data_IF_284996979647
#
_entry.id   IF_284996979647
#
_cell.length_a   1.000
_cell.length_b   1.000
_cell.length_c   1.000
_cell.angle_alpha   90.00
_cell.angle_beta   90.00
_cell.angle_gamma   90.00
#
_symmetry.space_group_name_H-M   'P 1'
#
loop_
_entity.id
_entity.type
_entity.pdbx_description
1 polymer ?
#
# COMPACT_ATOMS: atom_id res chain seq x y z
N UNK A 1 4.36 7.76 -6.15
CA UNK A 1 3.38 6.86 -5.69
C UNK A 1 2.53 7.67 -5.08
N UNK A 2 1.25 7.41 -5.08
CA UNK A 2 0.15 8.62 -4.42
C UNK A 2 -0.42 7.70 -3.01
N UNK A 3 -1.40 8.33 -1.77
CA UNK A 3 -1.78 8.31 -1.38
C UNK A 3 -3.27 9.38 -1.10
N UNK A 4 -3.92 8.98 -1.29
CA UNK A 4 -5.27 9.86 -1.59
C UNK A 4 -6.70 10.18 -0.58
N UNK A 5 -6.86 10.84 -0.47
CA UNK A 5 -8.49 11.11 0.01
C UNK A 5 -9.42 12.06 -0.90
N UNK A 6 -9.96 11.80 -1.80
CA UNK A 6 -10.75 12.62 -2.44
C UNK A 6 -12.42 13.21 -1.44
N UNK A 7 -12.77 12.77 -0.31
CA UNK A 7 -13.65 12.66 0.08
C UNK A 7 -14.19 14.28 0.42
N UNK A 8 -15.12 14.77 0.15
CA UNK A 8 -15.74 16.40 0.14
C UNK A 8 -15.38 17.46 -0.52
N UNK A 9 -14.07 16.86 -1.59
CA UNK A 9 -13.41 17.60 -2.70
C UNK A 9 -14.65 17.62 -3.67
N UNK A 10 -15.39 17.23 -3.80
CA UNK A 10 -16.40 17.38 -5.41
C UNK A 10 -15.65 16.70 -6.65
N UNK A 11 -14.30 16.91 -6.64
CA UNK A 11 -13.40 15.58 -7.76
C UNK A 11 -13.83 14.69 -7.78
N UNK A 12 -13.80 14.13 -9.49
CA UNK A 12 -14.35 12.64 -9.50
C UNK A 12 -12.52 12.12 -9.66
N UNK A 13 -12.73 10.96 -9.37
CA UNK A 13 -11.82 10.37 -8.77
C UNK A 13 -10.62 9.54 -10.51
N UNK A 14 -11.62 9.70 -11.84
CA UNK A 14 -11.08 10.20 -13.12
C UNK A 14 -10.49 11.51 -13.15
N UNK A 15 -10.87 12.35 -12.73
CA UNK A 15 -10.39 13.99 -12.89
C UNK A 15 -8.48 14.01 -12.09
N UNK A 16 -8.94 13.42 -11.11
CA UNK A 16 -7.87 13.84 -10.36
C UNK A 16 -6.58 12.62 -10.73
N UNK A 17 -7.05 11.68 -11.13
CA UNK A 17 -5.94 10.54 -11.71
C UNK A 17 -5.26 11.54 -12.67
N UNK A 18 -6.18 11.36 -13.81
CA UNK A 18 -5.55 12.32 -15.11
C UNK A 18 -4.94 13.98 -14.55
N UNK A 19 -5.15 14.47 -14.02
CA UNK A 19 -4.59 16.05 -13.24
C UNK A 19 -2.75 15.51 -12.95
N UNK A 20 -3.15 14.32 -12.00
CA UNK A 20 -1.38 13.86 -11.74
C UNK A 20 -1.19 13.36 -13.34
N UNK A 21 -1.81 12.48 -13.70
CA UNK A 21 -1.14 11.70 -15.12
C UNK A 21 -0.43 13.05 -15.77
N UNK A 22 -1.34 14.41 -15.96
CA UNK A 22 -0.72 15.46 -16.69
C UNK A 22 0.49 15.87 -16.23
N UNK A 23 0.15 15.95 -14.38
CA UNK A 23 1.42 16.51 -13.91
C UNK A 23 2.99 16.15 -13.86
N UNK A 24 2.42 14.94 -13.72
CA UNK A 24 3.82 13.88 -14.07
C UNK A 24 4.24 13.81 -15.61
N UNK A 25 2.96 14.16 -16.64
CA UNK A 25 4.12 14.45 -18.10
C UNK A 25 4.09 13.27 -18.70
N UNK A 26 4.34 13.19 -19.90
CA UNK A 26 4.72 11.69 -20.31
C UNK A 26 5.15 10.66 -20.18
N UNK A 27 6.50 11.11 -19.71
CA UNK A 27 7.64 10.65 -19.14
C UNK A 27 7.19 9.77 -17.58
N UNK A 28 5.92 10.04 -16.77
CA UNK A 28 5.87 9.95 -15.72
C UNK A 28 4.85 8.46 -15.36
N UNK A 29 5.02 7.97 -14.36
CA UNK A 29 4.66 6.81 -13.78
C UNK A 29 4.12 7.04 -12.32
N UNK A 30 2.46 7.04 -12.57
CA UNK A 30 1.82 6.85 -11.33
C UNK A 30 1.63 5.70 -10.86
N UNK A 31 1.38 5.67 -9.68
CA UNK A 31 1.79 4.52 -8.69
C UNK A 31 0.52 4.62 -7.55
N UNK A 32 -0.16 3.46 -7.04
CA UNK A 32 -0.98 3.89 -6.12
C UNK A 32 -0.90 2.42 -5.48
N UNK A 33 -0.89 2.14 -3.88
CA UNK A 33 -1.33 0.75 -3.50
C UNK A 33 -2.74 0.78 -4.04
N UNK A 34 -3.24 -0.73 -3.93
CA UNK A 34 -4.07 -1.40 -4.60
C UNK A 34 -4.09 -2.70 -3.54
N UNK A 35 -4.08 -2.63 -2.34
CA UNK A 35 -3.93 -3.30 -1.15
C UNK A 35 -5.95 -4.65 -1.04
N UNK A 36 -5.44 -5.49 -0.87
CA UNK A 36 -6.60 -6.18 -0.94
C UNK A 36 -6.96 -7.22 0.88
N UNK A 37 -6.50 -6.29 1.91
CA UNK A 37 -6.85 -6.95 3.08
C UNK A 37 -7.73 -7.68 3.56
N UNK A 38 -8.81 -7.30 2.59
CA UNK A 38 -10.15 -8.06 2.66
C UNK A 38 -9.95 -9.68 2.48
N UNK A 39 -8.40 -10.63 1.31
CA UNK A 39 -8.46 -11.15 1.15
C UNK A 39 -7.32 -12.12 2.13
N UNK A 40 -6.95 -11.44 3.09
CA UNK A 40 -5.93 -11.89 4.20
C UNK A 40 -6.81 -12.32 5.58
N UNK A 41 -6.82 -13.02 6.31
CA UNK A 41 -8.37 -13.60 7.43
C UNK A 41 -7.12 -12.97 8.44
N UNK A 42 -5.69 -12.82 8.71
CA UNK A 42 -5.42 -12.23 9.60
C UNK A 42 -5.66 -10.44 9.72
N UNK A 43 -5.88 -9.95 8.73
CA UNK A 43 -6.23 -8.72 8.49
C UNK A 43 -7.53 -8.14 9.17
N UNK A 44 -7.69 -6.86 9.67
CA UNK A 44 -8.58 -6.30 10.42
C UNK A 44 -9.66 -5.81 9.61
N UNK A 45 -9.85 -6.06 8.02
CA UNK A 45 -10.79 -5.94 6.87
C UNK A 45 -11.48 -7.46 7.02
N UNK A 46 -10.60 -8.43 7.22
CA UNK A 46 -11.29 -9.88 6.84
C UNK A 46 -11.91 -9.76 8.08
N UNK A 47 -11.77 -9.94 9.53
CA UNK A 47 -12.16 -10.27 10.45
C UNK A 47 -13.17 -8.90 11.01
N UNK A 48 -13.65 -7.88 10.36
CA UNK A 48 -15.11 -7.38 10.02
C UNK A 48 -15.97 -8.06 9.24
N UNK A 49 -15.09 -8.33 8.37
CA UNK A 49 -17.05 -9.02 7.09
C UNK A 49 -16.82 -10.50 8.06
N UNK A 50 -16.26 -11.02 8.62
CA UNK A 50 -17.33 -12.67 9.74
C UNK A 50 -17.31 -12.13 10.62
N UNK A 51 -17.54 -11.14 11.48
CA UNK A 51 -17.97 -10.76 12.83
C UNK A 51 -18.87 -10.49 13.03
N UNK A 52 -19.79 -11.54 14.01
CA UNK A 52 -20.68 -12.06 14.33
C UNK A 52 -21.12 -13.20 13.66
N UNK A 53 -20.41 -13.75 12.68
CA UNK A 53 -20.78 -14.72 11.93
C UNK A 53 -20.31 -16.46 13.21
N UNK A 54 -21.86 -17.25 13.00
CA UNK A 54 -20.97 -18.38 13.47
C UNK A 54 -20.05 -18.79 12.70
N UNK A 55 -19.36 -20.12 13.96
CA UNK A 55 -17.84 -21.02 13.27
C UNK A 55 -18.44 -21.64 11.67
N UNK A 56 -19.60 -21.80 11.29
CA UNK A 56 -20.24 -22.90 10.47
C UNK A 56 -20.15 -21.52 9.00
N UNK A 57 -20.39 -20.59 9.19
CA UNK A 57 -21.15 -19.83 8.51
C UNK A 57 -19.26 -19.12 7.94
N UNK A 58 -18.86 -19.21 9.15
CA UNK A 58 -17.05 -18.66 8.69
C UNK A 58 -16.81 -19.53 7.80
N UNK A 59 -16.81 -21.21 7.84
CA UNK A 59 -16.17 -21.61 7.24
C UNK A 59 -17.24 -22.00 5.73
N UNK A 60 -17.86 -21.78 5.48
CA UNK A 60 -18.63 -21.49 4.71
C UNK A 60 -18.39 -19.83 3.58
N UNK A 61 -18.19 -19.22 4.45
CA UNK A 61 -17.61 -17.88 3.66
C UNK A 61 -16.23 -18.33 2.99
N UNK A 62 -15.39 -18.53 3.63
CA UNK A 62 -14.28 -18.94 3.43
C UNK A 62 -13.69 -20.29 2.85
N UNK A 63 -14.74 -20.62 1.72
CA UNK A 63 -14.65 -21.68 1.23
C UNK A 63 -15.45 -21.08 0.00
N UNK A 64 -16.03 -20.19 -0.07
CA UNK A 64 -16.72 -19.08 -1.26
C UNK A 64 -16.14 -18.29 -1.74
N UNK A 65 -14.72 -18.06 -1.29
CA UNK A 65 -14.55 -16.68 -1.57
C UNK A 65 -13.40 -16.96 -2.82
N UNK A 66 -13.37 -15.93 -3.31
CA UNK A 66 -12.70 -15.93 -4.71
C UNK A 66 -11.39 -16.11 -4.19
N UNK A 67 -10.49 -16.12 -5.49
CA UNK A 67 -9.06 -15.88 -5.29
C UNK A 67 -8.31 -14.86 -5.95
N UNK A 68 -7.29 -14.28 -4.89
CA UNK A 68 -6.74 -12.39 -5.62
C UNK A 68 -6.81 -13.25 -7.47
N UNK A 69 -7.09 -12.05 -8.02
CA UNK A 69 -7.03 -11.96 -9.46
C UNK A 69 -6.62 -10.57 -9.82
N UNK A 70 -5.31 -10.22 -9.97
CA UNK A 70 -4.59 -8.90 -10.67
C UNK A 70 -6.01 -8.09 -11.51
N UNK A 71 -6.38 -8.61 -12.18
CA UNK A 71 -7.05 -7.63 -12.94
C UNK A 71 -8.47 -7.03 -13.02
N UNK A 72 -9.28 -8.02 -12.00
CA UNK A 72 -10.08 -7.98 -11.56
C UNK A 72 -10.70 -7.82 -9.85
N UNK A 73 -10.01 -8.50 -9.10
CA UNK A 73 -9.86 -7.96 -7.81
C UNK A 73 -10.02 -6.75 -6.97
N UNK A 74 -11.30 -5.54 -6.92
CA UNK A 74 -11.44 -4.69 -6.62
C UNK A 74 -10.47 -4.44 -4.92
N UNK A 75 -9.39 -3.05 -4.93
CA UNK A 75 -9.71 -2.81 -3.73
C UNK A 75 -10.12 -1.73 -3.27
N UNK A 76 -11.54 -1.73 -2.30
CA UNK A 76 -12.06 -1.03 -1.58
C UNK A 76 -11.58 -0.25 -0.71
N UNK A 77 -10.97 -0.61 0.11
CA UNK A 77 -9.55 -0.47 1.11
C UNK A 77 -8.81 1.28 1.11
N UNK A 78 -8.50 1.19 -0.10
CA UNK A 78 -7.52 1.83 -0.71
C UNK A 78 -8.63 3.28 -1.04
N UNK A 79 -9.54 3.27 -1.58
CA UNK A 79 -10.14 4.50 -1.59
C UNK A 79 -10.56 4.44 -3.25
N UNK A 80 -11.00 6.03 -4.02
CA UNK A 80 -11.63 5.78 -5.10
C UNK A 80 -10.48 6.16 -6.17
N UNK A 81 -9.35 6.78 -5.70
CA UNK A 81 -8.57 7.16 -6.79
C UNK A 81 -7.42 5.98 -7.01
N UNK A 82 -7.26 4.91 -6.18
CA UNK A 82 -6.55 3.69 -6.30
C UNK A 82 -6.95 3.02 -7.43
N UNK A 83 -8.70 2.90 -6.88
CA UNK A 83 -9.22 2.11 -8.01
C UNK A 83 -9.62 2.69 -8.95
N UNK A 84 -9.69 3.71 -9.04
CA UNK A 84 -9.61 4.62 -10.75
C UNK A 84 -7.85 4.63 -11.48
N UNK A 85 -7.10 4.20 -10.52
CA UNK A 85 -6.11 4.03 -11.34
C UNK A 85 -5.82 2.20 -11.55
N UNK A 86 -6.22 1.90 -10.78
CA UNK A 86 -6.71 0.17 -11.09
C UNK A 86 -7.30 -0.03 -12.59
N UNK A 87 -8.28 0.27 -12.78
CA UNK A 87 -9.38 0.30 -13.66
C UNK A 87 -9.09 0.48 -15.01
N UNK A 88 -8.28 1.76 -14.84
CA UNK A 88 -8.03 2.16 -16.06
C UNK A 88 -6.73 1.47 -17.12
N UNK A 89 -7.79 1.56 -18.19
CA UNK A 89 -7.04 0.64 -19.71
C UNK A 89 -5.22 1.13 -19.46
N UNK A 90 -4.64 -0.28 -19.70
CA UNK A 90 -2.75 0.02 -19.52
C UNK A 90 -2.02 0.19 -18.33
N UNK A 91 -3.17 -0.07 -17.32
CA UNK A 91 -2.72 -0.17 -15.67
C UNK A 91 -2.19 -1.31 -15.24
N UNK A 92 -0.76 -1.49 -14.74
CA UNK A 92 -0.48 -2.63 -14.33
C UNK A 92 -0.19 -3.20 -12.93
N UNK A 93 -0.66 -4.04 -12.44
CA UNK A 93 -0.62 -4.49 -10.80
C UNK A 93 0.53 -5.62 -10.82
N UNK A 94 0.86 -5.54 -9.72
CA UNK A 94 1.49 -6.24 -9.29
C UNK A 94 0.72 -7.62 -8.52
N UNK A 95 1.53 -8.86 -8.02
CA UNK A 95 0.94 -10.44 -8.11
C UNK A 95 0.56 -10.63 -6.49
N UNK A 96 0.86 -9.76 -5.44
CA UNK A 96 0.86 -9.80 -4.15
C UNK A 96 -0.36 -10.39 -3.93
N UNK A 97 -1.09 -10.99 -3.14
CA UNK A 97 -2.57 -11.06 -3.18
C UNK A 97 -3.56 -10.21 -1.80
N UNK A 98 -2.23 -9.77 -1.01
CA UNK A 98 -2.60 -8.80 -0.22
C UNK A 98 -2.51 -7.17 -0.12
N UNK A 99 -0.98 -7.44 -0.98
CA UNK A 99 -0.54 -5.88 -0.98
C UNK A 99 -0.40 -5.67 -1.73
N UNK A 100 -0.61 -5.76 -3.10
CA UNK A 100 -0.08 -5.62 -4.37
C UNK A 100 0.05 -3.74 -5.16
N UNK A 101 0.31 -3.21 -5.38
CA UNK A 101 0.83 -1.78 -6.07
C UNK A 101 0.08 -2.19 -7.77
N UNK A 102 -0.74 -0.76 -7.98
CA UNK A 102 -1.03 -0.62 -9.18
C UNK A 102 -0.12 0.16 -9.82
N UNK A 103 -0.18 0.44 -10.98
CA UNK A 103 0.82 1.71 -11.94
C UNK A 103 0.66 1.93 -13.65
N UNK A 104 0.03 3.32 -13.64
CA UNK A 104 0.02 3.49 -14.45
C UNK A 104 1.24 4.56 -15.71
N UNK A 105 1.94 4.48 -16.62
CA UNK A 105 2.59 5.02 -16.98
C UNK A 105 3.86 4.16 -17.81
N UNK A 106 5.27 4.75 -18.19
CA UNK A 106 5.88 3.92 -19.08
C UNK A 106 6.87 2.60 -17.94
N UNK A 107 7.04 2.86 -17.15
CA UNK A 107 7.72 2.18 -16.39
C UNK A 107 6.88 1.61 -15.12
N UNK A 108 5.37 1.67 -15.63
CA UNK A 108 4.62 0.54 -14.25
C UNK A 108 4.78 -0.99 -14.86
N UNK A 109 5.46 -1.24 -15.89
CA UNK A 109 5.33 -2.83 -15.90
C UNK A 109 6.91 -3.31 -14.99
N UNK A 110 8.14 -1.92 -15.23
CA UNK A 110 8.88 -2.65 -14.91
C UNK A 110 9.05 -2.48 -13.32
N UNK A 111 8.73 -1.17 -12.48
CA UNK A 111 8.45 -0.94 -11.66
C UNK A 111 7.63 -1.91 -10.45
N UNK A 112 6.68 -2.36 -11.18
CA UNK A 112 5.70 -3.59 -10.36
C UNK A 112 5.82 -5.16 -11.05
N UNK A 113 6.86 -5.24 -11.54
CA UNK A 113 7.30 -6.76 -12.05
C UNK A 113 7.25 -7.92 -10.86
N UNK A 114 8.49 -7.39 -9.92
CA UNK A 114 8.86 -8.27 -8.89
C UNK A 114 8.00 -7.47 -7.64
N UNK A 115 7.15 -8.79 -7.22
CA UNK A 115 6.81 -9.16 -5.79
C UNK A 115 6.40 -10.60 -5.15
N UNK A 116 7.35 -11.10 -4.74
CA UNK A 116 7.26 -12.27 -4.19
C UNK A 116 5.89 -12.39 -3.37
N UNK A 117 5.60 -13.63 -3.43
CA UNK A 117 3.75 -14.05 -2.61
C UNK A 117 3.98 -13.99 -0.96
N UNK A 118 5.78 -14.01 -0.92
CA UNK A 118 6.00 -14.18 0.77
C UNK A 118 6.66 -13.20 1.32
N UNK A 119 6.41 -11.83 0.55
CA UNK A 119 7.00 -10.68 0.35
C UNK A 119 6.07 -9.37 0.68
N UNK A 120 5.22 -8.91 1.40
CA UNK A 120 4.13 -7.75 1.66
C UNK A 120 4.94 -6.16 0.77
N UNK A 121 5.68 -6.20 1.46
CA UNK A 121 6.29 -4.47 1.17
C UNK A 121 7.93 -4.48 1.91
N UNK A 122 8.84 -5.63 1.80
CA UNK A 122 10.14 -6.28 1.67
C UNK A 122 10.83 -5.77 0.11
N UNK A 123 12.26 -5.79 0.04
CA UNK A 123 13.49 -5.84 -0.75
C UNK A 123 12.53 -6.78 -2.22
N UNK A 124 11.95 -7.63 -1.75
CA UNK A 124 11.47 -8.43 -3.22
C UNK A 124 10.20 -7.82 -3.75
N UNK A 125 9.73 -6.74 -3.53
CA UNK A 125 8.30 -5.55 -3.48
C UNK A 125 8.69 -4.60 -4.01
N UNK A 126 7.00 -4.24 -4.78
CA UNK A 126 7.41 -2.66 -5.83
C UNK A 126 8.21 -1.73 -4.84
N UNK A 127 7.79 -2.17 -3.46
CA UNK A 127 8.31 -0.79 -2.26
C UNK A 127 9.57 -0.26 -2.97
N UNK A 128 11.09 -1.47 -3.04
CA UNK A 128 12.38 -1.73 -3.01
C UNK A 128 12.63 -0.77 -4.75
N UNK A 129 11.73 -1.72 -5.53
CA UNK A 129 12.00 -0.61 -7.15
C UNK A 129 11.88 0.24 -7.49
N UNK A 130 10.62 1.29 -6.04
CA UNK A 130 10.13 2.46 -6.19
C UNK A 130 11.07 3.41 -5.36
N UNK A 131 11.95 2.51 -4.20
CA UNK A 131 13.07 3.24 -3.40
C UNK A 131 14.33 3.31 -4.09
N UNK A 132 14.59 2.38 -5.32
CA UNK A 132 15.72 2.47 -5.76
C UNK A 132 15.71 3.35 -7.08
N UNK A 133 14.51 3.29 -7.57
CA UNK A 133 14.02 4.22 -8.68
C UNK A 133 14.10 6.03 -8.63
N UNK A 134 14.53 6.23 -7.19
CA UNK A 134 14.41 7.70 -6.78
C UNK A 134 12.88 7.82 -6.85
N UNK A 135 11.88 7.41 -6.46
CA UNK A 135 10.24 8.02 -6.88
C UNK A 135 9.96 8.59 -5.78
N UNK A 136 8.98 9.39 -5.72
CA UNK A 136 8.25 10.63 -4.76
C UNK A 136 7.35 9.98 -4.14
N UNK A 137 6.66 10.36 -3.00
CA UNK A 137 5.80 10.14 -2.28
C UNK A 137 4.65 11.15 -2.18
N UNK A 138 3.59 11.20 -2.49
CA UNK A 138 2.43 12.42 -2.61
C UNK A 138 1.62 11.58 -1.17
N UNK A 139 1.15 12.26 -1.08
CA UNK A 139 0.00 12.43 0.38
C UNK A 139 -0.85 13.45 0.34
N UNK A 140 -2.23 13.21 -0.73
CA UNK A 140 -3.02 13.85 -0.91
C UNK A 140 -4.40 14.18 0.02
N UNK A 141 -4.01 15.08 0.80
CA UNK A 141 -5.39 15.06 2.07
C UNK A 141 -5.03 13.61 2.82
N UNK A 142 -4.07 13.21 3.11
CA UNK A 142 -4.09 12.32 4.29
C UNK A 142 -2.71 12.37 4.62
N UNK A 143 -2.46 12.00 6.12
CA UNK A 143 -1.18 12.12 6.62
C UNK A 143 -0.52 11.09 6.68
N UNK A 144 0.43 10.79 6.89
CA UNK A 144 1.91 9.99 7.07
C UNK A 144 1.48 8.43 8.18
N UNK A 145 -0.15 8.56 8.30
CA UNK A 145 -0.28 7.28 8.89
C UNK A 145 -0.72 5.68 7.65
N UNK A 146 -0.93 6.50 6.12
CA UNK A 146 -1.14 5.58 5.33
C UNK A 146 0.23 5.47 4.75
N UNK A 147 1.15 6.19 4.84
CA UNK A 147 2.24 5.94 3.79
C UNK A 147 3.19 4.51 3.92
N UNK A 148 2.87 4.36 3.07
CA UNK A 148 3.27 2.38 2.59
C UNK A 148 4.50 2.55 2.59
N UNK A 149 5.30 3.75 2.03
CA UNK A 149 6.74 3.28 1.62
C UNK A 149 7.78 3.27 2.84
N UNK A 150 6.82 3.97 4.40
CA UNK A 150 7.34 3.24 5.59
C UNK A 150 7.24 1.91 6.27
N UNK A 151 6.54 1.13 5.73
CA UNK A 151 6.71 -0.46 5.49
C UNK A 151 7.88 -0.99 5.25
N UNK A 152 8.71 -0.28 4.11
CA UNK A 152 9.95 -0.93 3.42
C UNK A 152 11.49 -0.33 4.77
N UNK A 153 10.99 0.99 5.09
CA UNK A 153 12.02 0.98 6.52
C UNK A 153 11.91 -0.32 7.40
N UNK A 154 10.44 -0.72 8.01
CA UNK A 154 10.70 -1.86 8.78
C UNK A 154 11.04 -3.21 8.43
N UNK A 155 11.40 -3.36 7.17
CA UNK A 155 12.29 -4.99 7.26
C UNK A 155 13.59 -4.34 6.59
N UNK A 156 13.66 -2.91 6.99
CA UNK A 156 15.23 -2.76 7.20
C UNK A 156 15.84 -2.63 8.66
N UNK A 157 14.93 -2.99 9.48
CA UNK A 157 15.38 -2.73 10.90
C UNK A 157 16.21 -3.78 11.24
N UNK A 158 17.10 -3.65 12.22
CA UNK A 158 18.22 -4.46 12.92
C UNK A 158 17.98 -4.42 14.62
N UNK A 159 17.60 -5.26 15.42
CA UNK A 159 17.03 -6.65 14.44
C UNK A 159 15.64 -6.71 14.17
N UNK A 160 15.57 -7.36 12.65
CA UNK A 160 14.39 -7.85 12.27
C UNK A 160 13.01 -7.76 13.09
N UNK A 161 11.84 -7.38 12.47
CA UNK A 161 10.91 -7.01 13.37
C UNK A 161 10.30 -8.51 13.44
N UNK A 162 9.31 -8.93 14.59
CA UNK A 162 8.30 -10.35 14.92
C UNK A 162 8.16 -10.41 13.54
N UNK A 163 8.15 -12.20 13.25
CA UNK A 163 7.11 -12.46 11.60
C UNK A 163 5.73 -13.21 12.13
N UNK A 164 4.46 -13.39 11.24
CA UNK A 164 3.52 -14.42 11.62
C UNK A 164 3.28 -15.17 10.09
N UNK A 165 2.46 -16.10 10.37
CA UNK A 165 1.83 -17.01 9.35
C UNK A 165 0.63 -15.86 8.62
N UNK A 166 0.54 -15.83 7.72
CA UNK A 166 -0.57 -15.27 6.74
C UNK A 166 -1.21 -16.09 5.58
N UNK A 167 -2.57 -15.96 5.68
CA UNK A 167 -3.10 -16.85 4.29
C UNK A 167 -3.74 -15.99 3.57
N UNK A 168 -3.89 -15.81 2.39
CA UNK A 168 -4.49 -15.43 1.46
C UNK A 168 -5.33 -16.50 0.59
N UNK A 169 -6.21 -16.01 -0.05
CA UNK A 169 -7.00 -17.37 -1.35
C UNK A 169 -6.36 -16.93 -2.79
N UNK A 170 -5.68 -18.01 -3.15
CA UNK A 170 -4.90 -17.72 -4.66
C UNK A 170 -5.08 -19.02 -5.68
N UNK A 171 -5.24 -18.47 -6.77
CA UNK A 171 -5.23 -19.91 -8.00
C UNK A 171 -7.09 -19.96 -7.98
N UNK A 172 -7.72 -20.52 -6.97
CA UNK A 172 -8.82 -21.49 -6.97
C UNK A 172 -9.32 -20.75 -5.68
N UNK A 173 -11.16 -20.97 -6.21
CA UNK A 173 -11.90 -20.28 -5.01
C UNK A 173 -11.69 -21.53 -3.71
N UNK A 174 -11.69 -20.80 -2.82
CA UNK A 174 -11.40 -20.97 -1.24
C UNK A 174 -9.94 -21.26 -1.06
N UNK A 175 -9.62 -21.41 -1.86
CA UNK A 175 -7.71 -21.99 -1.90
C UNK A 175 -6.78 -20.91 -1.01
N UNK A 176 -6.96 -21.42 0.53
CA UNK A 176 -6.13 -20.36 1.61
C UNK A 176 -4.44 -21.01 1.35
N UNK A 177 -3.73 -20.11 0.77
CA UNK A 177 -2.66 -20.59 0.76
C UNK A 177 -1.73 -19.40 1.95
N UNK A 178 -0.75 -20.16 2.46
CA UNK A 178 -0.07 -19.38 3.57
C UNK A 178 1.09 -19.19 3.23
N UNK A 179 1.56 -18.36 3.93
CA UNK A 179 3.19 -17.51 3.75
C UNK A 179 3.43 -16.92 5.60
N UNK A 180 4.84 -16.86 5.42
CA UNK A 180 5.54 -16.08 6.40
C UNK A 180 5.83 -14.70 6.08
N UNK A 181 5.88 -13.73 6.93
CA UNK A 181 6.28 -12.53 6.86
C UNK A 181 6.57 -11.57 8.35
N UNK A 182 6.51 -10.31 7.53
CA UNK A 182 6.87 -9.57 8.76
C UNK A 182 5.79 -9.02 9.40
N UNK A 183 5.43 -8.90 10.70
CA UNK A 183 4.11 -8.34 11.43
C UNK A 183 4.64 -6.49 11.12
N UNK A 184 3.49 -6.04 9.77
CA UNK A 184 3.78 -4.76 9.82
C UNK A 184 2.81 -3.71 11.29
N UNK A 185 3.46 -2.81 11.16
CA UNK A 185 2.56 -1.98 12.20
C UNK A 185 2.78 -0.53 11.68
N UNK A 186 1.83 -0.16 11.49
CA UNK A 186 1.38 1.32 11.20
C UNK A 186 1.57 2.40 12.18
N UNK A 187 0.86 2.44 13.24
CA UNK A 187 0.88 2.74 14.57
C UNK A 187 1.61 4.17 14.90
N UNK A 188 2.38 4.10 14.54
CA UNK A 188 3.37 5.61 14.92
C UNK A 188 3.65 6.01 13.73
N UNK A 189 3.19 5.58 12.59
CA UNK A 189 3.44 6.41 10.81
C UNK A 189 3.29 8.30 11.27
N UNK A 190 2.50 8.13 11.87
CA UNK A 190 1.22 9.78 11.80
C UNK A 190 2.59 10.28 12.50
N UNK A 191 3.45 9.81 13.68
CA UNK A 191 4.50 10.35 14.84
C UNK A 191 5.79 10.17 13.77
N UNK A 192 6.13 9.60 13.52
CA UNK A 192 7.39 9.70 12.39
C UNK A 192 6.95 10.36 11.57
N UNK A 193 6.49 10.81 10.46
CA UNK A 193 6.48 11.42 9.47
C UNK A 193 6.13 12.97 10.13
N UNK A 194 5.75 13.25 11.64
CA UNK A 194 5.50 14.22 12.07
C UNK A 194 6.88 14.95 12.49
N UNK A 195 8.31 14.33 12.18
CA UNK A 195 9.17 14.14 12.98
C UNK A 195 10.41 14.51 11.66
N UNK A 196 9.44 14.30 10.60
CA UNK A 196 10.82 14.40 9.70
C UNK A 196 10.99 15.99 9.34
N UNK A 197 12.62 15.88 8.56
CA UNK A 197 13.03 17.39 8.75
C UNK A 197 12.11 18.26 7.55
N UNK A 198 11.85 19.21 7.78
CA UNK A 198 10.49 19.87 7.27
C UNK A 198 11.57 20.71 5.76
N UNK A 199 12.90 20.66 5.07
CA UNK A 199 13.03 20.70 4.65
C UNK A 199 13.42 19.49 3.25
N UNK A 200 12.85 18.75 3.52
CA UNK A 200 12.78 17.25 2.91
C UNK A 200 11.07 17.22 2.39
N UNK A 201 9.75 17.63 3.34
CA UNK A 201 9.16 18.33 2.82
C UNK A 201 8.61 19.08 2.15
N UNK A 202 7.74 18.82 0.31
CA UNK A 202 7.02 20.19 -0.29
C UNK A 202 5.80 19.67 -0.11
N UNK A 203 5.36 20.76 -0.47
CA UNK A 203 3.77 20.62 -0.51
C UNK A 203 2.59 21.97 -0.11
N UNK A 204 1.64 21.94 0.36
CA UNK A 204 0.57 23.07 0.91
C UNK A 204 -0.45 22.36 1.13
N UNK A 205 -1.47 22.89 0.98
CA UNK A 205 -3.30 23.12 1.12
C UNK A 205 -4.06 22.87 0.00
N UNK A 206 -4.67 21.59 -0.30
CA UNK A 206 -5.76 21.31 -0.84
C UNK A 206 -7.20 21.11 -0.42
N UNK A 207 -8.56 21.74 -0.97
CA UNK A 207 -9.73 21.38 -0.50
C UNK A 207 -9.42 21.63 1.66
N UNK A 208 -9.08 22.33 2.08
CA UNK A 208 -8.89 22.23 3.24
C UNK A 208 -8.47 21.44 3.99
N UNK A 209 -7.21 20.55 3.72
CA UNK A 209 -6.64 18.99 3.61
C UNK A 209 -5.00 19.71 3.06
N UNK A 210 -3.59 19.14 4.17
CA UNK A 210 -2.56 19.35 3.75
C UNK A 210 -2.25 18.57 2.17
N UNK A 211 -1.69 18.69 1.54
CA UNK A 211 -0.65 18.07 0.26
C UNK A 211 0.61 17.89 0.72
N UNK A 212 1.19 16.71 0.84
CA UNK A 212 2.58 16.68 0.89
C UNK A 212 3.42 15.56 0.31
N UNK A 213 4.36 15.97 -0.39
CA UNK A 213 5.76 15.46 -1.09
C UNK A 213 6.73 15.36 -0.67
N UNK A 214 7.34 14.12 -0.66
CA UNK A 214 8.89 14.11 -0.18
C UNK A 214 9.46 12.60 -1.27
N UNK A 215 10.59 12.67 -1.68
CA UNK A 215 11.39 11.36 -1.65
C UNK A 215 10.93 10.03 -1.28
N UNK A 216 11.18 9.31 -1.77
CA UNK A 216 11.08 7.85 -1.20
C UNK A 216 12.34 6.98 0.07
N UNK A 217 12.99 7.52 -0.78
CA UNK A 217 14.98 7.09 -0.46
C UNK A 217 14.37 8.05 1.15
N UNK A 218 14.36 9.62 0.80
CA UNK A 218 14.13 10.25 2.30
C UNK A 218 13.17 9.72 3.32
N UNK A 219 11.75 9.02 2.65
CA UNK A 219 10.70 8.48 3.76
C UNK A 219 11.19 7.12 4.38
N UNK A 220 11.67 6.45 3.54
CA UNK A 220 11.99 5.04 4.43
C UNK A 220 13.27 5.14 5.05
N UNK A 221 14.57 6.06 4.89
CA UNK A 221 15.45 6.40 5.48
C UNK A 221 15.20 6.68 6.60
N UNK A 222 14.64 7.59 6.83
CA UNK A 222 14.52 8.82 7.88
C UNK A 222 13.27 8.09 8.98
N UNK A 223 12.49 7.24 8.34
CA UNK A 223 11.65 6.07 8.92
C UNK A 223 12.01 5.09 10.11
N UNK A 224 13.06 4.43 8.97
CA UNK A 224 13.98 3.44 9.40
C UNK A 224 14.81 4.13 10.49
N UNK A 225 15.63 5.12 10.83
CA UNK A 225 16.61 5.69 11.83
C UNK A 225 15.39 6.14 13.13
N UNK A 226 14.75 6.79 13.18
CA UNK A 226 13.56 6.92 13.97
C UNK A 226 12.99 5.71 14.50
N UNK A 227 12.53 4.49 13.71
CA UNK A 227 11.90 3.57 14.19
C UNK A 227 13.34 2.56 15.11
N UNK A 228 14.53 2.40 14.26
CA UNK A 228 15.49 2.18 15.09
C UNK A 228 15.80 2.52 16.37
N UNK A 229 15.48 3.72 16.97
CA UNK A 229 15.71 4.35 18.63
C UNK A 229 15.03 3.96 19.25
N UNK A 230 13.52 3.51 19.01
CA UNK A 230 12.59 3.09 20.32
C UNK A 230 11.58 1.50 19.79
N UNK A 231 11.34 1.35 18.32
CA UNK A 231 11.16 0.20 18.53
C UNK A 231 12.16 -1.45 18.43
N UNK A 232 13.37 -0.78 18.98
CA UNK A 232 14.30 -1.77 19.44
C UNK A 232 13.89 -1.91 20.85
N UNK A 233 13.46 -3.46 20.89
CA UNK A 233 12.60 -3.65 22.56
C UNK A 233 11.25 -4.13 22.13
N UNK A 234 10.63 -4.15 21.44
CA UNK A 234 9.15 -4.49 21.56
C UNK A 234 9.63 -6.27 21.80
N UNK A 235 8.95 -6.91 22.61
CA UNK A 235 9.17 -8.52 22.65
C UNK A 235 8.52 -8.63 22.26
#
# INVERSE_FOLDING_TARGET
>A
MVHASLSGTGLSPSDARDALLAALGPAGTLVAPAFTPENSDTSRAHRALVEGLSEREVQDFRAAMPPFAPDVTPCPSMGALAESVRTMPGAVRSTHPQTSLTGLGPRAAELLARHHPHCHLGEDSPLAALYEADAQVLLLRVGFEVCSAFHLAEYRLRPPPPTRTYRCVTGAVGNWTSYEDLVLDDRDFAAIGARLPRGLLNGGEWAGKAVVVLGMRDAVDNAGMQMSRYRSGLP
#
